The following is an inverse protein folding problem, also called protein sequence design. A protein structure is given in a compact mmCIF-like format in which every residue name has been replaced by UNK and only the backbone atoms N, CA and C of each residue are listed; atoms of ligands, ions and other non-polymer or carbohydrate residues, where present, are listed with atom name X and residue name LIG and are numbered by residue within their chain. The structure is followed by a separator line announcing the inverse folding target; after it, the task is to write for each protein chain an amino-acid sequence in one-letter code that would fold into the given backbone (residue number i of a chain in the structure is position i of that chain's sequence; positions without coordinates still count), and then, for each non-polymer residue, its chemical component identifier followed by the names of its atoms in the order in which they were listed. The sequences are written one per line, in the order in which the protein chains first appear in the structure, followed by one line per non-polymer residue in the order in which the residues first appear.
data_IF_943374080000
#
_entry.id   IF_943374080000
#
_cell.length_a   1.000
_cell.length_b   1.000
_cell.length_c   1.000
_cell.angle_alpha   90.00
_cell.angle_beta   90.00
_cell.angle_gamma   90.00
#
_symmetry.space_group_name_H-M   'P 1'
#
loop_
_entity.id
_entity.type
_entity.pdbx_description
1 polymer ?
#
# COMPACT_ATOMS: atom_id res chain seq x y z
N UNK A 1 -13.66 -54.04 61.36
CA UNK A 1 -12.88 -52.29 61.36
C UNK A 1 -12.18 -52.42 60.35
N UNK A 2 -12.00 -52.02 59.36
CA UNK A 2 -10.96 -52.17 58.09
C UNK A 2 -10.39 -51.16 58.38
N UNK A 3 -9.00 -51.23 58.73
CA UNK A 3 -7.71 -50.32 58.19
C UNK A 3 -7.72 -49.36 57.02
N UNK A 4 -7.87 -48.60 56.98
CA UNK A 4 -8.05 -48.11 55.69
C UNK A 4 -5.65 -48.27 55.87
N UNK A 5 -5.22 -48.36 54.66
CA UNK A 5 -4.19 -48.06 54.13
C UNK A 5 -3.87 -46.73 53.52
N UNK A 6 -3.66 -46.09 54.89
CA UNK A 6 -3.05 -44.41 54.05
C UNK A 6 -1.59 -44.75 53.68
N UNK A 7 -1.10 -44.98 53.10
CA UNK A 7 0.13 -45.07 52.52
C UNK A 7 0.48 -43.43 52.27
N UNK A 8 1.79 -43.24 53.23
CA UNK A 8 2.47 -42.18 53.66
C UNK A 8 2.92 -42.14 51.87
N UNK A 9 2.39 -40.37 51.96
CA UNK A 9 3.31 -39.73 49.93
C UNK A 9 4.59 -40.43 50.48
N UNK A 10 5.06 -41.15 49.87
CA UNK A 10 6.80 -40.81 49.65
C UNK A 10 7.54 -39.45 49.23
N UNK A 11 8.30 -38.49 49.82
CA UNK A 11 9.10 -37.71 49.31
C UNK A 11 9.66 -37.97 47.91
N UNK A 12 10.09 -38.84 47.78
CA UNK A 12 10.23 -38.72 46.26
C UNK A 12 9.63 -38.73 45.32
N UNK A 13 8.26 -39.32 45.62
CA UNK A 13 6.62 -39.64 44.73
C UNK A 13 6.69 -37.77 44.39
N UNK A 14 6.76 -37.21 45.33
CA UNK A 14 6.29 -36.05 45.36
C UNK A 14 7.43 -35.11 43.66
N UNK A 15 8.71 -35.37 44.38
CA UNK A 15 10.12 -35.02 43.63
C UNK A 15 9.89 -35.27 42.09
N UNK A 16 9.41 -36.30 42.16
CA UNK A 16 9.49 -37.20 40.67
C UNK A 16 7.77 -36.76 40.10
N UNK A 17 6.49 -36.33 40.95
CA UNK A 17 5.55 -35.54 40.32
C UNK A 17 5.95 -33.72 39.85
N UNK A 18 6.26 -33.07 39.96
CA UNK A 18 7.07 -31.83 40.34
C UNK A 18 7.95 -32.05 39.02
N UNK A 19 8.51 -32.97 39.23
CA UNK A 19 9.52 -32.98 37.65
C UNK A 19 9.05 -33.00 36.63
N UNK A 20 8.20 -33.91 36.52
CA UNK A 20 7.13 -34.20 35.17
C UNK A 20 6.53 -33.29 35.23
N UNK A 21 5.69 -32.53 36.27
CA UNK A 21 4.92 -31.50 35.57
C UNK A 21 6.04 -30.45 35.46
N UNK A 22 6.43 -29.74 35.93
CA UNK A 22 8.05 -28.97 35.25
C UNK A 22 8.09 -29.41 33.78
N UNK A 23 8.01 -30.34 33.63
CA UNK A 23 8.79 -30.91 32.04
C UNK A 23 7.20 -30.64 31.11
N UNK A 24 6.60 -30.88 31.49
CA UNK A 24 5.08 -31.00 30.71
C UNK A 24 4.59 -29.22 30.54
N UNK A 25 4.85 -28.83 31.31
CA UNK A 25 4.55 -27.41 31.52
C UNK A 25 5.38 -26.60 30.46
N UNK A 26 6.91 -27.22 30.68
CA UNK A 26 7.65 -26.26 29.95
C UNK A 26 7.55 -26.71 28.16
N UNK A 27 6.99 -27.96 28.24
CA UNK A 27 6.65 -28.34 26.44
C UNK A 27 5.18 -27.83 26.47
N UNK A 28 4.50 -27.65 26.85
CA UNK A 28 3.13 -26.37 26.93
C UNK A 28 3.52 -25.33 26.42
N UNK A 29 4.31 -24.54 27.10
CA UNK A 29 5.10 -22.89 27.18
C UNK A 29 5.50 -22.93 25.73
N UNK A 30 6.31 -24.40 25.53
CA UNK A 30 6.81 -24.34 24.09
C UNK A 30 6.11 -24.38 22.91
N UNK A 31 5.13 -25.47 22.93
CA UNK A 31 4.21 -25.27 21.97
C UNK A 31 3.44 -23.62 21.83
N UNK A 32 3.27 -23.46 22.68
CA UNK A 32 2.47 -21.93 22.85
C UNK A 32 3.26 -21.09 22.21
N UNK A 33 4.70 -20.49 22.45
CA UNK A 33 5.10 -19.97 22.13
C UNK A 33 5.50 -20.13 20.79
N UNK A 34 5.90 -21.38 20.09
CA UNK A 34 5.72 -21.61 18.86
C UNK A 34 4.89 -21.36 17.75
N UNK A 35 3.19 -21.35 18.68
CA UNK A 35 2.37 -21.19 17.88
C UNK A 35 1.82 -19.78 17.78
N UNK A 36 2.17 -19.17 18.91
CA UNK A 36 1.77 -17.39 19.14
C UNK A 36 2.99 -17.28 17.96
N UNK A 37 4.12 -17.10 17.97
CA UNK A 37 5.40 -16.67 16.89
C UNK A 37 4.82 -16.88 15.40
N UNK A 38 4.40 -18.21 15.24
CA UNK A 38 3.35 -18.53 13.19
C UNK A 38 2.74 -17.64 13.33
N UNK A 39 1.65 -17.38 14.60
CA UNK A 39 0.79 -16.89 14.08
C UNK A 39 0.95 -15.21 13.72
N UNK A 40 1.72 -14.94 14.60
CA UNK A 40 2.04 -13.68 14.27
C UNK A 40 2.81 -13.11 13.00
N UNK A 41 3.43 -14.55 12.57
CA UNK A 41 4.54 -14.07 11.58
C UNK A 41 3.11 -14.38 9.76
N UNK A 42 2.19 -15.02 10.07
CA UNK A 42 1.09 -15.09 8.92
C UNK A 42 -0.07 -13.94 8.54
N UNK A 43 -0.04 -13.02 10.08
CA UNK A 43 -0.72 -11.93 10.01
C UNK A 43 -0.51 -10.72 9.68
N UNK A 44 0.95 -10.92 10.08
CA UNK A 44 1.68 -9.98 9.11
C UNK A 44 2.03 -10.18 7.25
N UNK A 45 2.45 -10.93 7.07
CA UNK A 45 2.45 -11.36 6.05
C UNK A 45 1.04 -11.10 5.46
N UNK A 46 -0.06 -11.78 5.40
CA UNK A 46 -1.16 -11.55 5.37
C UNK A 46 -1.52 -10.26 5.38
N UNK A 47 -1.28 -8.96 6.40
CA UNK A 47 -1.50 -7.73 6.13
C UNK A 47 -0.82 -6.99 5.10
N UNK A 48 0.40 -7.38 4.66
CA UNK A 48 1.26 -6.90 3.24
C UNK A 48 0.50 -7.31 1.95
N UNK A 49 -0.20 -8.14 2.27
CA UNK A 49 -0.86 -8.75 0.76
C UNK A 49 -2.32 -8.17 0.86
N UNK A 50 -2.94 -7.69 1.83
CA UNK A 50 -4.65 -7.14 1.84
C UNK A 50 -4.30 -5.94 1.69
N UNK A 51 -2.60 -5.38 2.13
CA UNK A 51 -2.55 -3.66 1.47
C UNK A 51 -2.15 -3.34 0.27
N UNK A 52 -1.16 -4.50 -0.22
CA UNK A 52 -0.91 -4.84 -1.64
C UNK A 52 -2.21 -4.93 -2.75
N UNK A 53 -3.05 -5.77 -2.41
CA UNK A 53 -4.39 -6.29 -2.85
C UNK A 53 -5.54 -4.67 -2.97
N UNK A 54 -5.39 -4.00 -2.22
CA UNK A 54 -6.00 -2.66 -1.65
C UNK A 54 -5.66 -1.39 -2.53
N UNK A 55 -4.11 -1.59 -2.88
CA UNK A 55 -3.61 -0.65 -3.64
C UNK A 55 -3.69 -0.84 -4.96
N UNK A 56 -3.73 -2.05 -5.34
CA UNK A 56 -3.82 -3.31 -7.06
C UNK A 56 -5.37 -2.54 -7.15
N UNK A 57 -6.62 -2.63 -6.31
CA UNK A 57 -7.59 -2.15 -7.03
C UNK A 57 -8.18 -1.27 -6.89
N UNK A 58 -7.35 -0.46 -6.09
CA UNK A 58 -7.48 1.47 -5.93
C UNK A 58 -7.36 2.07 -7.38
N UNK A 59 -5.98 1.77 -7.55
CA UNK A 59 -5.05 2.13 -8.37
C UNK A 59 -5.70 1.72 -9.70
N UNK A 60 -5.96 0.35 -10.04
CA UNK A 60 -7.04 -0.06 -10.90
C UNK A 60 -8.17 0.66 -11.25
N UNK A 61 -8.76 0.74 -10.49
CA UNK A 61 -10.44 1.60 -10.12
C UNK A 61 -10.39 2.80 -11.10
N UNK A 62 -9.34 4.02 -10.57
CA UNK A 62 -9.36 5.02 -10.80
C UNK A 62 -8.68 5.05 -12.10
N UNK A 63 -7.23 4.60 -12.64
CA UNK A 63 -6.72 4.43 -13.67
C UNK A 63 -7.53 3.52 -14.51
N UNK A 64 -8.72 3.06 -14.42
CA UNK A 64 -9.19 2.69 -15.74
C UNK A 64 -10.67 3.56 -16.20
N UNK A 65 -10.95 4.54 -14.97
CA UNK A 65 -11.78 5.96 -15.32
C UNK A 65 -10.97 6.93 -15.72
N UNK A 66 -9.84 7.17 -15.51
CA UNK A 66 -9.15 8.40 -16.47
C UNK A 66 -8.95 8.44 -18.24
N UNK A 67 -8.62 9.43 -18.18
CA UNK A 67 -8.46 9.62 -19.76
C UNK A 67 -7.03 9.59 -19.88
N UNK A 68 -6.25 8.48 -20.83
CA UNK A 68 -5.03 8.82 -21.05
C UNK A 68 -3.87 9.86 -20.66
N UNK A 69 -4.74 11.07 -21.99
CA UNK A 69 -3.78 12.25 -21.95
C UNK A 69 -3.27 12.96 -20.69
N UNK A 70 -4.29 12.60 -19.58
CA UNK A 70 -3.97 13.40 -17.74
C UNK A 70 -3.10 12.34 -17.22
N UNK A 71 -2.61 11.57 -17.59
CA UNK A 71 -1.55 10.75 -16.88
C UNK A 71 -0.57 11.61 -16.61
N UNK A 72 0.19 11.73 -15.84
CA UNK A 72 1.76 12.32 -15.75
C UNK A 72 2.09 11.36 -14.38
N UNK A 73 3.38 11.17 -14.85
CA UNK A 73 4.52 10.64 -13.89
C UNK A 73 5.37 11.23 -13.54
N UNK A 74 5.73 11.37 -12.16
CA UNK A 74 6.95 12.63 -11.80
C UNK A 74 8.06 11.41 -11.25
N UNK A 75 9.06 11.11 -11.82
CA UNK A 75 10.14 10.12 -11.05
C UNK A 75 10.68 10.19 -10.09
N UNK A 76 10.67 10.22 -9.00
CA UNK A 76 11.26 10.71 -7.65
C UNK A 76 12.26 9.34 -7.13
N UNK A 77 13.80 9.99 -7.12
CA UNK A 77 14.79 9.18 -6.79
C UNK A 77 14.88 9.51 -5.15
N UNK A 78 15.02 7.91 -4.18
CA UNK A 78 15.03 8.59 -2.69
C UNK A 78 16.22 7.32 -2.65
N UNK A 79 16.50 7.53 -1.42
CA UNK A 79 17.39 6.28 -0.92
C UNK A 79 17.16 5.87 0.74
N UNK A 80 16.51 4.55 0.44
CA UNK A 80 16.02 3.76 1.71
C UNK A 80 17.22 2.55 2.18
N UNK A 81 17.62 2.38 3.45
CA UNK A 81 18.39 1.64 4.10
C UNK A 81 20.19 1.82 2.78
N UNK A 82 20.32 2.95 2.45
CA UNK A 82 21.62 3.22 1.40
C UNK A 82 21.71 2.67 0.05
N UNK A 83 19.98 1.88 -0.51
CA UNK A 83 19.77 1.77 -1.44
C UNK A 83 19.29 2.64 -2.58
N UNK A 84 19.43 2.87 -3.38
CA UNK A 84 18.85 4.12 -4.26
C UNK A 84 17.26 3.26 -4.67
N UNK A 85 16.05 3.97 -4.14
CA UNK A 85 15.24 3.37 -4.61
C UNK A 85 13.79 4.54 -5.26
N UNK A 86 13.03 3.95 -6.18
CA UNK A 86 12.38 4.81 -6.74
C UNK A 86 10.89 4.83 -6.04
N UNK A 87 10.58 6.56 -6.05
CA UNK A 87 8.98 6.78 -5.37
C UNK A 87 8.20 7.24 -5.93
N UNK A 88 7.64 7.02 -7.62
CA UNK A 88 7.06 7.76 -8.47
C UNK A 88 6.21 8.71 -8.14
N UNK A 89 5.99 9.13 -8.59
CA UNK A 89 4.54 10.22 -8.28
C UNK A 89 3.76 10.17 -9.58
N UNK A 90 2.39 9.59 -9.50
CA UNK A 90 1.31 9.33 -10.46
C UNK A 90 0.24 10.03 -10.18
N UNK A 91 -0.25 10.59 -11.41
CA UNK A 91 -0.99 11.80 -10.86
C UNK A 91 -2.29 11.28 -12.55
N UNK A 92 -3.45 11.55 -12.04
CA UNK A 92 -4.46 11.74 -13.32
C UNK A 92 -5.85 12.34 -13.01
N UNK A 93 -6.62 12.58 -13.94
CA UNK A 93 -7.84 13.19 -13.79
C UNK A 93 -9.05 12.31 -13.70
N UNK A 94 -10.25 12.50 -12.48
CA UNK A 94 -11.20 11.55 -12.46
C UNK A 94 -11.79 12.91 -12.07
N UNK A 95 -13.24 12.07 -11.62
CA UNK A 95 -14.34 12.87 -11.23
C UNK A 95 -15.20 12.66 -9.84
N UNK A 96 -14.92 13.51 -9.47
CA UNK A 96 -15.30 13.70 -8.19
C UNK A 96 -16.84 12.42 -7.69
N UNK A 97 -17.64 12.44 -8.53
CA UNK A 97 -18.66 11.44 -8.12
C UNK A 97 -18.97 10.65 -10.14
N UNK A 98 -18.48 9.73 -9.99
CA UNK A 98 -18.98 8.36 -11.34
C UNK A 98 -20.40 8.68 -10.91
N UNK A 99 -20.92 8.27 -9.92
CA UNK A 99 -22.31 7.81 -9.89
C UNK A 99 -23.22 8.51 -10.16
N UNK A 100 -23.27 9.90 -9.48
CA UNK A 100 -23.79 11.11 -9.76
C UNK A 100 -24.28 11.20 -11.41
N UNK A 101 -24.72 10.33 -11.89
CA UNK A 101 -25.91 10.57 -13.48
C UNK A 101 -26.95 11.42 -13.10
N UNK A 102 -26.30 13.11 -13.86
CA UNK A 102 -27.06 14.14 -13.75
C UNK A 102 -26.84 15.17 -12.73
N UNK A 103 -25.69 14.68 -11.72
CA UNK A 103 -25.18 16.52 -11.27
C UNK A 103 -24.12 17.43 -12.03
N UNK A 104 -24.89 18.35 -11.94
CA UNK A 104 -24.36 19.52 -13.03
C UNK A 104 -22.62 19.65 -12.72
N UNK A 105 -22.19 19.21 -11.54
CA UNK A 105 -20.54 19.35 -10.91
C UNK A 105 -19.76 18.59 -11.52
N UNK A 106 -20.57 17.26 -12.09
CA UNK A 106 -19.57 16.03 -12.40
C UNK A 106 -19.53 15.74 -14.15
N UNK A 107 -21.07 15.89 -14.57
CA UNK A 107 -21.21 16.02 -16.31
C UNK A 107 -21.57 17.03 -16.83
N UNK A 108 -21.22 17.90 -18.11
CA UNK A 108 -21.93 18.66 -19.15
C UNK A 108 -23.16 18.52 -18.87
N UNK A 109 -24.37 19.65 -18.84
CA UNK A 109 -25.56 19.17 -18.31
C UNK A 109 -26.08 19.38 -20.01
N UNK A 110 -25.40 19.64 -21.04
CA UNK A 110 -25.94 19.69 -22.41
C UNK A 110 -25.20 18.56 -23.36
N UNK A 111 -23.95 18.20 -22.97
CA UNK A 111 -22.79 17.38 -23.74
C UNK A 111 -23.15 16.09 -22.85
N UNK A 112 -23.60 15.94 -21.87
CA UNK A 112 -22.94 14.98 -21.08
C UNK A 112 -21.88 14.21 -20.64
N UNK A 113 -21.07 15.32 -21.11
CA UNK A 113 -19.44 14.94 -21.41
C UNK A 113 -18.92 14.92 -19.55
N UNK A 114 -18.05 14.15 -19.12
CA UNK A 114 -17.35 14.32 -17.81
C UNK A 114 -17.00 15.78 -18.00
N UNK A 115 -17.07 16.06 -16.28
CA UNK A 115 -16.06 17.72 -16.32
C UNK A 115 -14.64 17.57 -15.64
N UNK A 116 -14.31 16.73 -15.28
CA UNK A 116 -12.80 15.92 -15.16
C UNK A 116 -12.72 17.02 -13.35
N UNK A 117 -13.38 17.04 -12.80
CA UNK A 117 -13.62 18.05 -11.15
C UNK A 117 -12.74 17.33 -10.08
N UNK A 118 -11.54 16.76 -10.88
CA UNK A 118 -10.66 15.81 -9.64
C UNK A 118 -9.20 15.66 -10.05
N UNK A 119 -8.37 15.58 -9.37
CA UNK A 119 -6.89 15.28 -9.59
C UNK A 119 -6.88 13.79 -8.66
N UNK A 120 -6.47 12.69 -9.01
CA UNK A 120 -6.29 11.54 -8.10
C UNK A 120 -4.67 11.12 -8.51
N UNK A 121 -3.91 11.41 -7.27
CA UNK A 121 -2.73 11.59 -7.10
C UNK A 121 -1.98 10.60 -5.69
N UNK A 122 -1.18 9.29 -6.78
CA UNK A 122 -0.61 8.18 -6.14
C UNK A 122 1.20 8.66 -5.79
N UNK A 123 1.38 8.90 -4.24
CA UNK A 123 3.43 8.81 -4.15
C UNK A 123 3.12 7.72 -3.11
N UNK A 124 4.84 7.73 -3.06
CA UNK A 124 5.47 7.08 -1.58
C UNK A 124 6.08 8.10 -0.81
N UNK A 125 5.75 8.32 0.37
CA UNK A 125 7.00 9.16 1.47
C UNK A 125 8.56 8.46 1.33
N UNK A 126 8.89 9.44 1.27
CA UNK A 126 10.22 9.85 1.33
C UNK A 126 10.86 9.24 2.56
N UNK A 127 10.07 8.55 3.80
CA UNK A 127 10.49 7.59 5.16
C UNK A 127 11.17 6.51 4.52
N UNK A 128 12.49 6.08 5.50
CA UNK A 128 12.74 4.97 5.04
C UNK A 128 12.05 3.37 4.55
N UNK A 129 11.03 3.16 5.93
CA UNK A 129 9.98 2.45 5.36
C UNK A 129 8.67 3.46 5.30
N UNK A 130 8.75 3.92 3.09
CA UNK A 130 7.79 4.87 2.99
C UNK A 130 6.07 4.71 3.46
N UNK A 131 5.30 5.22 3.03
CA UNK A 131 3.95 4.91 3.23
C UNK A 131 3.00 5.41 1.49
N UNK A 132 2.55 4.61 1.35
CA UNK A 132 1.25 4.74 -0.28
C UNK A 132 0.30 5.52 0.40
N UNK A 133 0.60 7.01 -0.28
CA UNK A 133 -1.23 7.84 -0.25
C UNK A 133 -1.38 7.94 -1.44
N UNK A 134 -2.60 8.24 -1.40
CA UNK A 134 -3.68 8.41 -2.47
C UNK A 134 -4.08 9.93 -2.15
N UNK A 135 -4.17 11.40 -2.93
CA UNK A 135 -4.49 12.09 -2.69
C UNK A 135 -5.58 12.38 -3.52
N UNK A 136 -6.94 13.34 -3.00
CA UNK A 136 -8.10 13.85 -4.02
C UNK A 136 -7.71 14.79 -4.29
N UNK A 137 -7.38 15.96 -5.08
CA UNK A 137 -7.28 17.58 -5.54
C UNK A 137 -8.85 17.64 -5.97
N UNK A 138 -9.48 18.82 -6.19
CA UNK A 138 -10.16 19.31 -6.83
C UNK A 138 -10.07 21.02 -7.25
N UNK A 139 -9.31 20.79 -8.09
CA UNK A 139 -9.26 21.96 -8.94
C UNK A 139 -10.35 22.72 -9.12
N UNK A 140 -9.69 23.98 -8.98
CA UNK A 140 -10.98 24.96 -8.77
C UNK A 140 -10.13 26.88 -9.70
N UNK A 141 -11.08 26.88 -10.96
CA UNK A 141 -11.74 25.91 -11.72
C UNK A 141 -11.38 24.69 -12.17
N UNK A 142 -12.49 24.28 -12.53
CA UNK A 142 -12.63 22.83 -13.26
C UNK A 142 -12.03 22.39 -14.34
N UNK A 143 -11.00 22.03 -15.08
CA UNK A 143 -10.53 22.05 -16.36
C UNK A 143 -11.73 21.65 -16.98
N UNK A 144 -11.71 22.49 -18.36
CA UNK A 144 -12.78 21.40 -19.17
C UNK A 144 -12.83 20.56 -20.23
N UNK A 145 -11.28 20.09 -20.35
CA UNK A 145 -10.67 18.43 -20.61
C UNK A 145 -9.82 18.02 -19.82
N UNK A 146 -9.16 16.78 -20.01
CA UNK A 146 -8.87 15.81 -19.35
C UNK A 146 -7.16 16.16 -19.68
N UNK A 147 -6.89 17.61 -18.42
CA UNK A 147 -5.22 17.99 -18.77
C UNK A 147 -4.28 17.32 -17.63
N UNK A 148 -2.95 17.21 -17.74
CA UNK A 148 -2.08 17.19 -16.91
C UNK A 148 -2.33 17.82 -15.67
N UNK A 149 -2.24 17.78 -14.66
CA UNK A 149 -1.73 18.42 -13.26
C UNK A 149 -0.50 19.39 -13.75
N UNK A 150 -0.28 20.38 -13.77
CA UNK A 150 0.76 21.33 -13.69
C UNK A 150 2.04 20.69 -12.97
N UNK A 151 3.07 20.94 -13.62
CA UNK A 151 4.12 20.39 -12.80
C UNK A 151 4.67 20.68 -11.20
N UNK A 152 4.91 22.37 -11.47
CA UNK A 152 5.05 23.00 -10.00
C UNK A 152 3.99 22.64 -9.51
N UNK A 153 2.59 22.21 -9.42
CA UNK A 153 1.43 21.80 -8.71
C UNK A 153 2.06 20.71 -8.15
N UNK A 154 2.39 19.86 -8.95
CA UNK A 154 3.00 18.07 -8.48
C UNK A 154 3.99 17.93 -7.31
N UNK A 155 4.64 19.14 -7.99
CA UNK A 155 6.08 19.00 -6.81
C UNK A 155 5.69 19.05 -5.71
N UNK A 156 4.69 20.11 -5.62
CA UNK A 156 4.02 20.17 -3.50
C UNK A 156 3.10 19.65 -2.93
N UNK A 157 2.80 18.21 -3.72
CA UNK A 157 1.86 17.78 -3.52
C UNK A 157 2.10 15.98 -3.28
N UNK A 158 3.88 16.06 -2.85
CA UNK A 158 4.15 15.06 -2.51
C UNK A 158 5.13 15.07 -1.33
N UNK A 159 4.58 16.00 0.10
CA UNK A 159 5.46 15.76 0.96
C UNK A 159 4.76 14.71 1.63
N UNK A 160 5.79 14.27 2.63
CA UNK A 160 5.93 13.02 3.82
C UNK A 160 4.98 13.27 4.86
N UNK A 161 4.60 14.22 5.24
CA UNK A 161 3.36 14.57 5.80
C UNK A 161 2.26 15.37 4.84
N UNK A 162 1.67 14.00 4.77
CA UNK A 162 0.50 14.94 3.45
C UNK A 162 -1.02 15.72 4.25
N UNK A 163 -1.20 16.21 5.45
CA UNK A 163 -1.59 17.84 5.41
C UNK A 163 -1.05 19.14 5.44
N UNK A 164 0.48 18.55 4.48
CA UNK A 164 1.04 19.99 4.23
C UNK A 164 0.98 20.04 2.92
N UNK A 165 0.58 18.90 1.97
CA UNK A 165 0.71 19.23 1.02
C UNK A 165 -0.73 20.00 0.24
N UNK A 166 -1.15 20.74 -0.47
CA UNK A 166 -1.68 22.07 -0.80
C UNK A 166 -1.90 22.34 -2.13
N UNK A 167 -3.10 22.26 -2.93
CA UNK A 167 -3.26 22.90 -3.95
C UNK A 167 -4.57 24.02 -4.12
N UNK A 168 -4.56 25.10 -4.76
CA UNK A 168 -5.28 26.01 -4.51
C UNK A 168 -5.47 26.68 -3.12
N UNK A 169 -4.43 26.87 -2.23
CA UNK A 169 -4.55 27.09 -0.78
C UNK A 169 -5.47 26.60 0.12
N UNK A 170 -5.71 24.97 -0.51
CA UNK A 170 -6.66 24.06 0.43
C UNK A 170 -5.97 22.46 0.26
N UNK A 171 -6.09 21.62 1.73
CA UNK A 171 -5.53 20.51 2.19
C UNK A 171 -6.34 19.55 1.11
N UNK A 172 -5.34 18.72 0.47
CA UNK A 172 -6.37 17.59 -0.72
C UNK A 172 -7.05 16.65 0.58
N UNK A 173 -7.96 15.96 0.23
CA UNK A 173 -8.27 14.86 0.95
C UNK A 173 -7.05 13.62 0.45
N UNK A 174 -6.74 12.72 1.53
CA UNK A 174 -6.05 11.71 1.45
C UNK A 174 -6.15 10.49 2.24
N UNK A 175 -6.26 9.43 1.53
CA UNK A 175 -5.68 8.22 2.10
C UNK A 175 -4.53 7.49 2.23
N UNK A 176 -4.07 6.65 3.35
CA UNK A 176 -3.02 6.06 3.64
C UNK A 176 -3.57 4.87 3.09
N UNK A 177 -3.12 3.81 2.13
CA UNK A 177 -2.93 2.56 1.47
C UNK A 177 -2.35 1.15 2.14
N UNK A 178 -0.85 2.21 2.02
CA UNK A 178 -0.19 1.51 2.99
C UNK A 178 1.04 1.68 3.78
N UNK A 179 1.82 0.94 4.73
CA UNK A 179 2.79 1.83 5.53
C UNK A 179 3.55 1.16 5.59
N UNK A 180 4.41 0.23 4.21
CA UNK A 180 5.74 -0.59 4.51
C UNK A 180 5.88 -0.42 2.69
N UNK A 181 5.96 0.95 2.29
CA UNK A 181 6.46 0.50 1.08
C UNK A 181 8.00 0.94 0.74
N UNK A 182 8.47 0.04 -0.18
CA UNK A 182 10.22 0.46 -0.33
C UNK A 182 10.18 1.46 -1.64
N UNK A 183 9.52 0.61 -2.84
CA UNK A 183 9.79 1.68 -3.64
C UNK A 183 7.95 1.26 -4.75
N UNK A 184 7.78 2.39 -5.63
CA UNK A 184 6.83 2.75 -6.08
C UNK A 184 6.67 3.24 -7.35
N UNK A 185 6.93 2.32 -8.60
CA UNK A 185 7.31 2.74 -9.63
C UNK A 185 6.73 2.45 -10.33
N UNK A 186 6.51 3.25 -11.44
CA UNK A 186 5.36 3.61 -12.84
C UNK A 186 6.29 3.97 -14.04
N UNK A 187 6.27 2.91 -15.19
CA UNK A 187 6.58 3.44 -16.43
C UNK A 187 5.49 3.33 -17.47
N UNK A 188 5.68 4.03 -18.46
CA UNK A 188 4.45 4.04 -19.79
C UNK A 188 4.87 3.13 -20.82
N UNK A 189 3.88 2.00 -21.07
CA UNK A 189 4.60 0.67 -22.37
C UNK A 189 4.97 1.17 -23.63
N UNK A 190 6.20 1.25 -24.20
CA UNK A 190 6.79 1.36 -25.47
C UNK A 190 6.95 0.03 -25.68
N UNK A 191 6.23 -0.06 -27.38
CA UNK A 191 6.58 -1.17 -27.93
C UNK A 191 6.45 -0.65 -29.34
N UNK A 192 7.76 -1.09 -29.82
CA UNK A 192 8.81 -0.30 -30.77
C UNK A 192 8.94 1.00 -31.11
N UNK A 193 9.26 1.18 -30.16
CA UNK A 193 9.26 2.87 -29.52
C UNK A 193 7.83 3.56 -29.89
N UNK A 194 6.66 3.27 -29.68
CA UNK A 194 5.29 3.87 -29.83
C UNK A 194 4.82 3.57 -27.86
N UNK A 195 4.38 4.79 -27.63
CA UNK A 195 3.57 4.32 -26.46
C UNK A 195 2.79 3.48 -26.76
N UNK A 196 1.83 2.85 -25.94
CA UNK A 196 0.72 1.92 -25.96
C UNK A 196 -0.33 2.32 -25.43
N UNK A 197 -0.04 3.08 -24.26
CA UNK A 197 -0.66 3.84 -23.49
C UNK A 197 -1.32 2.58 -22.17
N UNK A 198 -0.40 2.09 -21.70
CA UNK A 198 -0.48 0.98 -20.86
C UNK A 198 0.74 1.48 -19.85
N UNK A 199 -0.06 1.02 -18.63
CA UNK A 199 1.23 1.49 -17.86
C UNK A 199 1.68 0.10 -16.87
N UNK A 200 3.06 0.13 -16.93
CA UNK A 200 3.25 -0.42 -15.61
C UNK A 200 3.78 -0.54 -14.58
N UNK A 201 3.39 -0.73 -13.00
CA UNK A 201 3.17 -0.14 -11.91
C UNK A 201 3.75 -1.41 -11.17
N UNK A 202 5.15 -0.73 -10.48
CA UNK A 202 5.31 -1.99 -9.68
C UNK A 202 5.83 -1.67 -8.25
N UNK A 203 4.65 -2.24 -7.20
CA UNK A 203 5.00 -2.13 -5.87
C UNK A 203 6.17 -3.01 -4.89
N UNK A 204 7.02 -2.49 -4.21
CA UNK A 204 7.56 -3.42 -3.44
C UNK A 204 7.38 -2.84 -2.29
N UNK A 205 6.63 -3.81 -1.30
CA UNK A 205 6.70 -3.49 0.29
C UNK A 205 7.74 -3.91 0.91
N UNK A 206 7.94 -3.68 2.18
CA UNK A 206 8.78 -4.07 2.78
C UNK A 206 8.96 -4.43 3.99
N UNK A 207 9.11 -5.64 4.44
CA UNK A 207 8.62 -6.26 5.88
C UNK A 207 10.19 -6.49 6.82
N UNK A 208 10.31 -6.26 8.29
CA UNK A 208 11.30 -6.27 9.18
C UNK A 208 10.98 -7.99 9.35
N UNK A 209 12.40 -8.69 9.12
CA UNK A 209 12.42 -10.12 9.90
C UNK A 209 12.45 -9.70 11.08
N UNK A 210 11.47 -11.16 11.89
CA UNK A 210 11.74 -11.19 13.41
C UNK A 210 13.33 -11.82 13.80
N UNK A 211 13.63 -11.19 14.78
CA UNK A 211 14.90 -10.88 15.31
C UNK A 211 14.98 -13.05 15.46
N UNK A 212 14.72 -13.65 15.72
CA UNK A 212 14.92 -14.74 15.74
C UNK A 212 14.69 -15.76 14.25
N UNK A 213 15.09 -14.77 13.00
CA UNK A 213 14.91 -15.35 11.67
C UNK A 213 16.79 -15.13 11.16
N UNK A 214 17.18 -14.13 12.34
CA UNK A 214 18.87 -13.43 11.59
C UNK A 214 19.16 -14.83 12.13
N UNK A 215 19.45 -15.91 11.31
CA UNK A 215 21.06 -16.74 11.85
C UNK A 215 22.14 -17.02 11.46
N UNK A 216 22.09 -15.74 10.33
CA UNK A 216 23.38 -16.06 9.59
C UNK A 216 23.60 -14.09 9.32
N UNK A 217 25.27 -13.83 9.49
CA UNK A 217 25.89 -12.58 9.15
C UNK A 217 25.40 -11.49 8.11
N UNK A 218 25.08 -12.60 7.01
CA UNK A 218 24.54 -11.89 6.00
C UNK A 218 23.14 -12.18 5.60
N UNK A 219 22.40 -12.27 5.78
CA UNK A 219 21.13 -12.73 6.57
C UNK A 219 19.94 -11.22 6.26
N UNK A 220 19.53 -10.43 4.86
CA UNK A 220 18.60 -8.97 5.37
C UNK A 220 17.89 -9.11 6.29
N UNK A 221 17.97 -8.13 6.84
CA UNK A 221 16.87 -7.12 8.08
C UNK A 221 15.95 -7.08 7.44
N UNK A 222 15.28 -7.42 5.55
CA UNK A 222 13.96 -7.23 5.60
C UNK A 222 13.66 -8.33 4.58
N UNK A 223 12.31 -8.75 4.45
CA UNK A 223 11.79 -9.34 3.37
C UNK A 223 10.85 -8.31 2.31
N UNK A 224 10.88 -8.49 0.89
CA UNK A 224 10.24 -7.64 0.35
C UNK A 224 8.72 -8.64 -0.28
N UNK A 225 7.54 -7.60 -0.53
CA UNK A 225 6.75 -8.65 -1.39
C UNK A 225 6.40 -7.60 -2.70
N UNK A 226 6.48 -8.32 -3.99
CA UNK A 226 6.42 -7.47 -4.91
C UNK A 226 5.13 -7.56 -5.98
N UNK A 227 4.56 -6.13 -5.93
CA UNK A 227 3.26 -6.22 -6.63
C UNK A 227 3.33 -5.70 -8.06
N UNK A 228 3.45 -6.46 -9.11
CA UNK A 228 3.26 -5.75 -10.28
C UNK A 228 1.86 -5.83 -11.09
N UNK A 229 1.39 -4.36 -11.62
CA UNK A 229 0.38 -4.30 -12.00
C UNK A 229 0.56 -3.30 -13.82
N UNK A 230 -0.21 -4.24 -14.52
CA UNK A 230 -0.08 -3.51 -15.90
C UNK A 230 -1.76 -3.17 -16.43
N UNK A 231 -1.96 -1.73 -16.72
CA UNK A 231 -2.75 -0.98 -16.29
C UNK A 231 -3.33 0.06 -17.20
N UNK A 232 -4.53 -0.18 -18.36
CA UNK A 232 -4.87 0.86 -19.60
C UNK A 232 -6.10 1.86 -18.73
N UNK A 233 -5.94 3.28 -19.02
CA UNK A 233 -6.68 3.86 -19.20
C UNK A 233 -7.67 3.62 -20.15
N UNK A 234 -9.37 3.33 -19.84
CA UNK A 234 -10.04 3.17 -20.74
C UNK A 234 -11.02 4.14 -21.38
N UNK A 235 -11.01 5.35 -20.02
CA UNK A 235 -11.70 6.29 -21.12
C UNK A 235 -11.21 7.09 -21.64
N UNK A 236 -11.58 7.10 -23.33
CA UNK A 236 -11.06 7.86 -24.09
C UNK A 236 -11.57 9.50 -24.50
N UNK A 237 -12.58 10.02 -23.94
CA UNK A 237 -13.41 10.84 -23.93
C UNK A 237 -12.64 12.06 -23.55
N UNK A 238 -12.86 13.36 -24.57
CA UNK A 238 -12.82 13.38 -25.37
C UNK A 238 -11.57 12.68 -26.17
N UNK A 239 -11.86 12.55 -27.62
CA UNK A 239 -11.14 11.85 -28.45
C UNK A 239 -10.07 13.04 -29.01
N UNK A 240 -9.26 12.84 -28.34
CA UNK A 240 -8.17 13.49 -29.08
C UNK A 240 -7.49 13.39 -30.42
N UNK A 241 -7.85 14.17 -30.85
CA UNK A 241 -7.22 14.10 -32.65
C UNK A 241 -5.71 13.35 -32.46
#
# INVERSE_FOLDING_TARGET
MKRSNLHGFSLIELVFAMGIFSIISVLIFAFFRFGTRSFSRANEKHGLQTDALRVAESLQLEMKRTNRSSVRILPVNDTSDGEAVRRDVVSFISLKDWKAKGDDDNFDRVTRAPLWNRYVIFYATGEDIGRLIRLRADPNPAPNAPVRIPTDDLDKLHFDNPSLNRIDGEVPEYIELSKSVFSFETDEVKLAGRTTGEYDILLKLKQKRSRDQIESAEAREYDHYELSLRIRPENSFPEVP
#
